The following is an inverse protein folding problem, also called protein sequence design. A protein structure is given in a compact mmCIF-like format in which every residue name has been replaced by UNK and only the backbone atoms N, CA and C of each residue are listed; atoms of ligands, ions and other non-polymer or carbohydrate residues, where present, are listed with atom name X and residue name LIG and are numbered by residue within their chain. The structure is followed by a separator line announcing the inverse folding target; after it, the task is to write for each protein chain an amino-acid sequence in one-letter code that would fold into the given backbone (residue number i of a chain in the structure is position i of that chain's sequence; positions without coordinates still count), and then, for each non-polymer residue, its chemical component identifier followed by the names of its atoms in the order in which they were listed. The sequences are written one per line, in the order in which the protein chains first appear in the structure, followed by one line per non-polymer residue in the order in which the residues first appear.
data_IF_330439450954
#
_entry.id   IF_330439450954
#
_cell.length_a   1.000
_cell.length_b   1.000
_cell.length_c   1.000
_cell.angle_alpha   90.00
_cell.angle_beta   90.00
_cell.angle_gamma   90.00
#
_symmetry.space_group_name_H-M   'P 1'
#
loop_
_entity.id
_entity.type
_entity.pdbx_description
1 polymer ?
#
# COMPACT_ATOMS: atom_id res chain seq x y z
N UNK A 1 -61.86 -15.76 -60.74
CA UNK A 1 -62.24 -17.50 -61.30
C UNK A 1 -60.94 -18.33 -60.50
N UNK A 2 -60.94 -19.13 -59.56
CA UNK A 2 -60.47 -20.55 -59.02
C UNK A 2 -59.09 -19.96 -59.05
N UNK A 3 -58.03 -20.19 -57.57
CA UNK A 3 -58.47 -20.51 -56.19
C UNK A 3 -56.80 -20.22 -55.51
N UNK A 4 -57.45 -20.25 -54.15
CA UNK A 4 -56.40 -20.81 -52.91
C UNK A 4 -56.03 -22.11 -53.00
N UNK A 5 -54.76 -22.00 -52.88
CA UNK A 5 -53.83 -23.07 -51.81
C UNK A 5 -52.60 -23.07 -51.09
N UNK A 6 -52.64 -23.21 -50.02
CA UNK A 6 -51.49 -22.88 -48.39
C UNK A 6 -50.70 -23.18 -48.94
N UNK A 7 -49.54 -21.93 -48.62
CA UNK A 7 -48.44 -22.63 -47.60
C UNK A 7 -48.42 -24.06 -47.00
N UNK A 8 -47.01 -25.09 -47.54
CA UNK A 8 -46.94 -25.60 -46.62
C UNK A 8 -45.01 -26.07 -47.15
N UNK A 9 -44.21 -25.29 -46.21
CA UNK A 9 -42.80 -25.67 -46.27
C UNK A 9 -42.72 -26.15 -45.58
N UNK A 10 -42.55 -27.90 -46.24
CA UNK A 10 -41.54 -28.80 -45.38
C UNK A 10 -40.35 -27.85 -44.64
N UNK A 11 -40.49 -28.26 -43.11
CA UNK A 11 -39.21 -28.07 -42.43
C UNK A 11 -38.13 -29.10 -42.64
N UNK A 12 -37.10 -29.27 -43.61
CA UNK A 12 -35.91 -30.69 -43.23
C UNK A 12 -35.49 -30.19 -41.71
N UNK A 13 -35.14 -31.51 -41.33
CA UNK A 13 -35.21 -31.76 -40.45
C UNK A 13 -33.76 -31.76 -40.45
N UNK A 14 -32.76 -30.62 -39.68
CA UNK A 14 -31.43 -30.30 -39.62
C UNK A 14 -31.16 -31.72 -38.56
N UNK A 15 -30.25 -32.60 -38.93
CA UNK A 15 -29.64 -33.59 -37.66
C UNK A 15 -28.74 -33.24 -37.44
N UNK A 16 -28.95 -32.38 -35.62
CA UNK A 16 -28.21 -31.99 -34.97
C UNK A 16 -26.97 -33.03 -34.49
N UNK A 17 -25.53 -32.62 -35.07
CA UNK A 17 -24.38 -33.57 -34.64
C UNK A 17 -24.42 -33.17 -33.48
N UNK A 18 -24.98 -34.21 -32.66
CA UNK A 18 -24.20 -34.59 -30.97
C UNK A 18 -23.03 -33.30 -31.13
N UNK A 19 -22.22 -32.36 -30.35
CA UNK A 19 -21.54 -31.92 -29.88
C UNK A 19 -20.39 -33.07 -29.46
N UNK A 20 -19.35 -33.54 -29.89
CA UNK A 20 -18.50 -34.51 -29.71
C UNK A 20 -17.61 -33.91 -28.43
N UNK A 21 -18.38 -35.04 -27.62
CA UNK A 21 -17.74 -34.70 -26.03
C UNK A 21 -16.40 -34.45 -26.48
N UNK A 22 -14.86 -33.91 -25.89
CA UNK A 22 -13.76 -33.64 -26.11
C UNK A 22 -13.59 -34.63 -24.93
N UNK A 23 -13.57 -36.00 -25.06
CA UNK A 23 -12.68 -36.58 -23.56
C UNK A 23 -11.66 -36.22 -23.84
N UNK A 24 -11.59 -35.62 -22.24
CA UNK A 24 -10.18 -34.53 -21.51
C UNK A 24 -9.61 -36.00 -21.08
N UNK A 25 -8.70 -36.33 -21.85
CA UNK A 25 -7.70 -37.40 -21.88
C UNK A 25 -6.88 -37.19 -19.95
N UNK A 26 -6.86 -38.50 -19.18
CA UNK A 26 -6.79 -38.62 -18.15
C UNK A 26 -4.97 -37.75 -18.29
N UNK A 27 -5.35 -36.67 -17.25
CA UNK A 27 -3.47 -35.66 -17.04
C UNK A 27 -2.79 -36.95 -16.82
N UNK A 28 -1.93 -36.90 -17.22
CA UNK A 28 -0.65 -38.05 -17.16
C UNK A 28 -0.15 -37.27 -15.52
N UNK A 29 0.31 -38.46 -14.99
CA UNK A 29 0.59 -37.98 -13.14
C UNK A 29 2.09 -37.54 -13.63
N UNK A 30 2.03 -36.22 -12.75
CA UNK A 30 3.68 -35.36 -12.79
C UNK A 30 4.48 -36.58 -12.75
N UNK A 31 5.76 -35.85 -13.38
CA UNK A 31 6.82 -36.27 -13.04
C UNK A 31 7.42 -36.27 -11.66
N UNK A 32 8.43 -36.79 -11.21
CA UNK A 32 9.35 -36.66 -9.85
C UNK A 32 9.94 -35.38 -9.91
N UNK A 33 10.48 -34.84 -10.93
CA UNK A 33 11.24 -33.00 -11.44
C UNK A 33 9.49 -32.36 -10.88
N UNK A 34 8.43 -32.60 -11.46
CA UNK A 34 7.26 -31.89 -11.71
C UNK A 34 6.76 -31.39 -10.47
N UNK A 35 6.46 -32.58 -9.99
CA UNK A 35 6.56 -32.80 -7.87
C UNK A 35 6.98 -31.91 -7.45
N UNK A 36 8.44 -32.24 -7.32
CA UNK A 36 9.05 -31.56 -6.35
C UNK A 36 9.38 -29.74 -6.85
N UNK A 37 8.81 -29.67 -7.90
CA UNK A 37 9.36 -28.40 -8.84
C UNK A 37 7.54 -27.56 -8.18
N UNK A 38 6.60 -28.28 -8.20
CA UNK A 38 5.29 -27.98 -7.69
C UNK A 38 5.35 -27.43 -5.77
N UNK A 39 5.82 -28.69 -4.96
CA UNK A 39 6.20 -28.39 -3.69
C UNK A 39 6.78 -27.12 -3.35
N UNK A 40 8.31 -27.27 -4.20
CA UNK A 40 9.15 -25.78 -4.29
C UNK A 40 7.89 -24.48 -4.51
N UNK A 41 7.32 -24.57 -5.26
CA UNK A 41 6.33 -23.81 -5.84
C UNK A 41 5.45 -22.93 -4.06
N UNK A 42 4.67 -24.07 -4.39
CA UNK A 42 3.83 -23.85 -2.87
C UNK A 42 4.10 -23.43 -1.58
N UNK A 43 5.81 -23.60 -1.65
CA UNK A 43 6.36 -23.24 -0.14
C UNK A 43 6.76 -22.12 -0.57
N UNK A 44 7.20 -21.50 -1.78
CA UNK A 44 7.46 -20.09 -2.27
C UNK A 44 6.33 -19.07 -2.12
N UNK A 45 4.64 -19.36 -2.39
CA UNK A 45 3.49 -19.13 -2.58
C UNK A 45 2.92 -18.87 -1.16
N UNK A 46 3.44 -19.72 -0.60
CA UNK A 46 3.06 -19.62 0.92
C UNK A 46 3.79 -18.21 1.37
N UNK A 47 4.89 -18.07 1.36
CA UNK A 47 5.24 -17.02 2.37
C UNK A 47 5.10 -15.90 1.46
N UNK A 48 4.90 -15.53 0.03
CA UNK A 48 3.78 -14.64 -0.36
C UNK A 48 2.51 -14.44 -0.11
N UNK A 49 1.63 -15.79 -0.02
CA UNK A 49 0.74 -15.03 0.72
C UNK A 49 0.53 -14.59 2.33
N UNK A 50 1.69 -14.77 2.70
CA UNK A 50 1.84 -13.96 4.55
C UNK A 50 2.91 -12.72 4.17
N UNK A 51 3.13 -12.29 3.08
CA UNK A 51 3.71 -10.99 2.81
C UNK A 51 4.71 -11.33 3.01
N UNK A 52 5.45 -11.93 3.30
CA UNK A 52 7.28 -12.33 3.28
C UNK A 52 7.54 -12.33 2.23
N UNK A 53 7.91 -11.37 1.67
CA UNK A 53 8.19 -10.91 0.03
C UNK A 53 9.78 -11.22 -0.19
N UNK A 54 10.14 -11.04 1.02
CA UNK A 54 12.07 -11.40 0.84
C UNK A 54 12.27 -12.50 0.61
N UNK A 55 11.35 -13.54 1.55
CA UNK A 55 11.75 -15.01 1.48
C UNK A 55 11.01 -15.44 0.59
N UNK A 56 9.62 -14.92 -0.17
CA UNK A 56 9.41 -15.49 -1.46
C UNK A 56 9.95 -15.65 -2.04
N UNK A 57 10.97 -13.86 -2.57
CA UNK A 57 11.96 -13.94 -3.97
C UNK A 57 13.24 -14.87 -3.68
N UNK A 58 13.64 -15.08 -2.34
CA UNK A 58 14.55 -16.40 -2.67
C UNK A 58 14.09 -17.56 -3.06
N UNK A 59 13.39 -17.98 -2.47
CA UNK A 59 12.80 -19.11 -3.15
C UNK A 59 12.25 -19.38 -4.25
N UNK A 60 11.69 -18.18 -4.65
CA UNK A 60 11.23 -18.52 -6.63
C UNK A 60 12.39 -18.56 -6.95
N UNK A 61 13.83 -17.17 -6.84
CA UNK A 61 14.70 -17.59 -7.28
C UNK A 61 15.51 -18.83 -7.37
N UNK A 62 15.39 -19.98 -5.99
CA UNK A 62 16.01 -21.02 -6.12
C UNK A 62 15.01 -21.75 -6.95
N UNK A 63 14.02 -22.29 -6.84
CA UNK A 63 12.93 -22.70 -7.78
C UNK A 63 13.58 -22.87 -8.81
N UNK A 64 13.57 -21.47 -9.62
CA UNK A 64 13.86 -21.05 -11.30
C UNK A 64 15.58 -21.83 -11.75
N UNK A 65 15.97 -21.56 -10.39
CA UNK A 65 17.73 -21.82 -10.98
C UNK A 65 17.25 -23.50 -11.09
N UNK A 66 16.90 -24.55 -10.13
CA UNK A 66 16.54 -26.15 -9.67
C UNK A 66 15.72 -26.26 -11.04
N UNK A 67 14.55 -25.94 -11.33
CA UNK A 67 13.60 -26.49 -11.97
C UNK A 67 13.29 -25.47 -13.05
N UNK A 68 14.13 -25.09 -13.88
CA UNK A 68 14.05 -23.77 -15.29
C UNK A 68 13.31 -24.51 -15.67
N UNK A 69 13.34 -26.35 -16.41
CA UNK A 69 12.97 -26.89 -17.44
C UNK A 69 11.57 -27.25 -17.23
N UNK A 70 10.89 -27.18 -16.30
CA UNK A 70 9.37 -27.10 -15.89
C UNK A 70 8.28 -25.96 -16.17
N UNK A 71 7.95 -25.91 -17.19
CA UNK A 71 7.54 -24.74 -18.21
C UNK A 71 6.52 -24.21 -17.42
N UNK A 72 5.85 -24.56 -16.64
CA UNK A 72 4.40 -24.14 -16.14
C UNK A 72 4.71 -23.71 -15.08
N UNK A 73 5.63 -24.62 -14.08
CA UNK A 73 5.89 -23.94 -12.99
C UNK A 73 6.55 -22.89 -12.59
N UNK A 74 7.88 -22.72 -13.79
CA UNK A 74 8.76 -22.01 -13.97
C UNK A 74 8.26 -20.07 -14.36
N UNK A 75 6.83 -20.62 -15.70
CA UNK A 75 6.29 -19.37 -15.87
C UNK A 75 5.06 -18.99 -14.79
N UNK A 76 4.98 -19.54 -13.58
CA UNK A 76 4.22 -18.66 -12.79
C UNK A 76 5.09 -18.35 -11.22
N UNK A 77 6.33 -19.11 -11.22
CA UNK A 77 7.40 -18.48 -10.49
C UNK A 77 8.05 -17.20 -10.39
N UNK A 78 7.95 -16.99 -12.27
CA UNK A 78 8.91 -15.40 -12.96
C UNK A 78 7.88 -14.59 -12.44
N UNK A 79 6.25 -14.74 -12.48
CA UNK A 79 5.47 -13.76 -12.24
C UNK A 79 5.49 -13.48 -10.99
N UNK A 80 5.35 -14.73 -9.82
CA UNK A 80 5.28 -13.96 -8.32
C UNK A 80 6.66 -13.67 -7.75
N UNK A 81 7.38 -13.87 -8.28
CA UNK A 81 9.13 -13.34 -8.30
C UNK A 81 8.95 -12.10 -8.60
N UNK A 82 8.61 -11.48 -9.92
CA UNK A 82 8.70 -10.03 -10.14
C UNK A 82 7.36 -9.08 -9.18
N UNK A 83 6.43 -9.59 -8.59
CA UNK A 83 5.61 -8.79 -8.10
C UNK A 83 6.42 -8.68 -6.42
N UNK A 84 6.59 -9.67 -6.20
CA UNK A 84 7.71 -9.80 -4.74
C UNK A 84 8.92 -8.47 -4.90
N UNK A 85 9.34 -8.66 -6.07
CA UNK A 85 10.51 -7.88 -6.00
C UNK A 85 10.37 -6.07 -6.28
N UNK A 86 9.22 -6.01 -6.96
CA UNK A 86 8.62 -4.76 -7.21
C UNK A 86 7.81 -4.54 -5.95
N UNK A 87 7.46 -5.29 -5.21
CA UNK A 87 6.70 -4.93 -3.61
C UNK A 87 8.16 -4.55 -2.87
N UNK A 88 9.35 -5.41 -2.45
CA UNK A 88 10.37 -5.45 -1.97
C UNK A 88 10.97 -3.62 -2.42
N UNK A 89 10.92 -3.48 -3.65
CA UNK A 89 11.55 -1.95 -4.29
C UNK A 89 10.51 -1.28 -3.54
N UNK A 90 9.39 -0.86 -3.74
CA UNK A 90 8.23 0.10 -3.00
C UNK A 90 8.36 0.08 -1.66
N UNK A 91 8.99 -1.55 -0.60
CA UNK A 91 8.81 -1.34 0.46
C UNK A 91 10.38 -0.56 1.30
N UNK A 92 11.19 -0.41 -0.08
CA UNK A 92 12.63 0.07 0.32
C UNK A 92 12.24 1.81 -0.31
N UNK A 93 11.57 2.42 -0.95
CA UNK A 93 11.42 3.56 -1.22
C UNK A 93 10.58 3.96 -0.19
N UNK A 94 9.58 3.52 0.67
CA UNK A 94 8.88 4.10 1.62
C UNK A 94 9.76 4.45 2.84
N UNK A 95 9.72 6.08 3.36
CA UNK A 95 10.61 6.76 4.23
C UNK A 95 10.66 5.90 5.68
N UNK A 96 11.32 5.49 5.93
CA UNK A 96 12.00 4.39 7.34
C UNK A 96 12.53 5.35 8.23
N UNK A 97 13.84 6.18 8.19
CA UNK A 97 14.04 6.82 9.30
C UNK A 97 12.73 8.23 9.98
N UNK A 98 12.77 8.40 10.68
CA UNK A 98 12.06 9.77 11.32
C UNK A 98 12.44 11.41 10.45
N UNK A 99 13.20 11.10 10.11
CA UNK A 99 13.70 12.51 9.13
C UNK A 99 13.00 12.39 7.83
N UNK A 100 13.01 10.80 7.06
CA UNK A 100 12.96 11.02 5.31
C UNK A 100 11.18 11.18 5.52
N UNK A 101 10.49 10.35 7.12
CA UNK A 101 9.46 10.44 7.29
C UNK A 101 8.61 11.80 7.96
N UNK A 102 9.38 12.76 7.93
CA UNK A 102 9.14 14.24 8.37
C UNK A 102 9.24 14.41 6.95
N UNK A 103 9.92 15.05 6.48
CA UNK A 103 10.23 15.69 4.92
C UNK A 103 8.91 15.23 4.41
N UNK A 104 8.22 14.23 4.41
CA UNK A 104 7.46 13.63 3.73
C UNK A 104 6.13 14.29 4.08
N UNK A 105 6.46 14.35 5.58
CA UNK A 105 5.00 14.61 6.26
C UNK A 105 5.15 16.51 5.68
N UNK A 106 6.05 17.15 5.41
CA UNK A 106 6.32 18.80 5.11
C UNK A 106 5.48 18.57 3.89
N UNK A 107 5.96 17.78 2.64
CA UNK A 107 5.62 17.57 1.76
C UNK A 107 4.34 17.59 1.26
N UNK A 108 3.40 16.68 2.10
CA UNK A 108 2.08 16.33 2.10
C UNK A 108 1.22 17.75 2.74
N UNK A 109 2.26 18.23 3.78
CA UNK A 109 1.31 19.58 3.95
C UNK A 109 1.27 20.94 3.09
N UNK A 110 2.63 20.85 2.76
CA UNK A 110 2.51 22.05 1.37
C UNK A 110 1.87 21.70 0.49
N UNK A 111 1.30 20.79 -0.03
CA UNK A 111 0.58 20.13 -0.67
C UNK A 111 -1.01 20.73 -0.58
N UNK A 112 -1.26 20.27 1.19
CA UNK A 112 -2.62 20.55 1.51
C UNK A 112 -3.20 19.15 2.14
N UNK A 113 -2.48 17.96 1.66
CA UNK A 113 -2.76 16.92 1.89
C UNK A 113 -3.06 16.61 3.10
N UNK A 114 -3.18 17.37 4.02
CA UNK A 114 -3.21 16.95 5.43
C UNK A 114 -3.63 15.97 6.32
N UNK A 115 -4.51 14.98 5.96
CA UNK A 115 -4.39 13.43 6.20
C UNK A 115 -3.31 12.49 6.16
N UNK A 116 -2.88 12.65 4.66
CA UNK A 116 -1.43 12.56 4.17
C UNK A 116 -0.34 12.67 5.48
N UNK A 117 -0.38 14.46 5.36
CA UNK A 117 1.15 14.84 6.29
C UNK A 117 0.70 13.90 7.78
N UNK A 118 -0.48 13.90 8.50
CA UNK A 118 -0.31 13.61 9.65
C UNK A 118 -0.17 12.06 10.09
N UNK A 119 -0.24 11.39 9.10
CA UNK A 119 0.20 9.75 9.05
C UNK A 119 1.78 9.68 8.81
N UNK A 120 2.22 10.46 8.13
CA UNK A 120 3.72 10.30 7.69
C UNK A 120 4.29 10.74 9.02
N UNK A 121 4.36 12.10 9.51
CA UNK A 121 4.34 12.53 11.41
C UNK A 121 4.24 11.76 12.03
N UNK A 122 2.81 11.15 12.52
CA UNK A 122 2.41 9.68 13.10
C UNK A 122 3.67 8.98 13.04
N UNK A 123 4.00 8.43 12.02
CA UNK A 123 4.85 7.54 11.30
C UNK A 123 6.53 7.96 12.00
N UNK A 124 6.55 9.00 11.76
CA UNK A 124 7.93 9.89 12.23
C UNK A 124 8.26 9.86 13.90
N UNK A 125 6.85 10.25 14.43
CA UNK A 125 7.14 10.47 15.99
C UNK A 125 7.27 8.74 16.50
N UNK A 126 6.58 7.75 15.84
CA UNK A 126 6.80 6.30 16.75
C UNK A 126 8.22 6.15 16.60
N UNK A 127 9.06 6.72 15.62
CA UNK A 127 10.63 6.38 15.20
C UNK A 127 11.25 7.15 16.28
N UNK A 128 10.89 8.52 16.61
CA UNK A 128 11.52 9.55 17.30
C UNK A 128 10.52 10.09 18.29
N UNK A 129 9.72 9.71 19.40
CA UNK A 129 8.86 10.52 20.53
C UNK A 129 9.16 11.76 20.68
N UNK A 130 10.40 11.84 20.68
CA UNK A 130 10.84 13.00 21.54
C UNK A 130 11.36 14.17 20.50
N UNK A 131 11.35 14.31 19.51
CA UNK A 131 11.80 15.12 18.20
C UNK A 131 10.94 16.38 18.56
N UNK A 132 11.35 17.26 18.88
CA UNK A 132 10.87 18.76 18.55
C UNK A 132 9.94 19.37 17.00
N UNK A 133 10.70 19.00 16.52
CA UNK A 133 10.54 19.28 14.81
C UNK A 133 8.96 18.23 14.60
N UNK A 134 8.91 17.17 15.06
CA UNK A 134 7.63 16.23 14.36
C UNK A 134 6.87 16.51 14.99
N UNK A 135 6.62 16.70 16.63
CA UNK A 135 5.97 17.68 17.01
C UNK A 135 5.18 19.17 16.74
N UNK A 136 5.92 19.37 16.24
CA UNK A 136 5.34 20.78 15.65
C UNK A 136 4.81 20.67 14.33
N UNK A 137 5.48 19.55 13.32
CA UNK A 137 4.81 19.34 11.95
C UNK A 137 3.52 18.64 12.56
N UNK A 138 3.32 17.68 13.43
CA UNK A 138 1.92 17.53 13.72
C UNK A 138 0.53 18.77 14.24
N UNK A 139 1.51 19.57 14.99
CA UNK A 139 0.56 20.59 15.19
C UNK A 139 -0.06 21.62 14.33
N UNK A 140 1.32 21.93 13.70
CA UNK A 140 0.69 22.58 11.98
C UNK A 140 -0.33 21.85 11.51
N UNK A 141 -0.32 20.47 10.94
CA UNK A 141 -1.29 19.58 10.46
C UNK A 141 -2.43 19.48 10.88
N UNK A 142 -2.47 19.36 12.48
CA UNK A 142 -3.52 19.13 13.19
C UNK A 142 -4.54 20.10 13.23
N UNK A 143 -3.59 21.51 12.99
CA UNK A 143 -4.37 23.14 12.91
C UNK A 143 -5.19 22.90 11.85
N UNK A 144 -4.36 22.61 10.55
CA UNK A 144 -4.85 22.59 9.28
C UNK A 144 -6.14 21.94 9.34
N UNK A 145 -6.35 20.62 10.07
CA UNK A 145 -7.27 19.65 9.68
C UNK A 145 -8.67 20.35 10.92
N UNK A 146 -8.20 21.37 11.49
CA UNK A 146 -9.27 22.16 12.45
C UNK A 146 -9.54 20.90 14.35
N UNK A 147 -8.55 20.12 14.21
CA UNK A 147 -8.35 19.42 15.38
C UNK A 147 -7.15 20.41 16.42
N UNK A 148 -8.01 21.47 16.99
CA UNK A 148 -7.47 22.23 17.53
C UNK A 148 -6.93 22.09 19.26
N UNK A 149 -7.69 20.90 19.44
CA UNK A 149 -7.27 20.19 20.95
C UNK A 149 -5.56 19.49 20.76
N UNK A 150 -5.59 18.84 19.76
CA UNK A 150 -4.61 18.13 19.73
C UNK A 150 -3.64 18.56 19.06
N UNK A 151 -4.13 19.59 17.84
CA UNK A 151 -2.57 20.46 17.59
C UNK A 151 -2.26 21.64 18.83
N UNK A 152 -2.59 21.73 19.89
CA UNK A 152 -2.41 22.50 21.44
C UNK A 152 -1.51 21.79 22.03
N UNK A 153 -2.05 20.42 21.60
CA UNK A 153 -1.02 19.38 22.85
C UNK A 153 0.48 19.32 22.18
N UNK A 154 0.51 19.01 20.63
CA UNK A 154 1.66 18.49 19.84
C UNK A 154 1.89 19.97 19.75
N UNK A 155 1.75 20.54 19.68
CA UNK A 155 2.76 22.33 19.85
C UNK A 155 3.39 22.34 21.23
N UNK A 156 2.50 22.26 22.24
CA UNK A 156 2.64 22.31 23.97
C UNK A 156 3.94 21.33 24.17
N UNK A 157 4.11 19.82 23.44
CA UNK A 157 5.10 19.02 23.51
C UNK A 157 6.66 19.63 22.52
N UNK A 158 5.65 20.38 21.55
CA UNK A 158 7.39 20.54 20.57
C UNK A 158 7.62 21.93 21.27
N UNK A 159 7.54 22.98 22.21
CA UNK A 159 7.84 24.03 22.72
C UNK A 159 8.31 23.10 23.94
N UNK A 160 8.28 22.26 24.84
CA UNK A 160 8.60 21.84 25.89
C UNK A 160 9.99 21.59 25.31
N UNK A 161 10.01 20.71 24.01
CA UNK A 161 11.48 20.10 24.16
C UNK A 161 11.93 21.10 22.87
N UNK A 162 11.79 22.22 22.93
CA UNK A 162 12.74 23.08 22.04
C UNK A 162 11.92 24.69 21.92
N UNK A 163 12.07 24.92 23.36
CA UNK A 163 11.50 26.80 23.68
C UNK A 163 11.78 28.17 22.36
N UNK A 164 12.87 27.78 22.15
CA UNK A 164 12.85 28.77 20.94
C UNK A 164 11.90 28.73 19.36
N UNK A 165 11.41 27.50 19.44
CA UNK A 165 10.04 26.92 18.42
C UNK A 165 9.05 28.32 18.45
N UNK A 166 8.81 28.95 19.70
CA UNK A 166 8.21 30.24 20.49
C UNK A 166 7.81 31.07 18.75
N UNK A 167 9.17 31.76 18.87
CA UNK A 167 9.22 32.77 17.72
C UNK A 167 8.74 32.09 16.25
N UNK A 168 8.78 30.82 15.72
CA UNK A 168 8.64 30.08 14.76
C UNK A 168 7.07 30.33 14.55
N UNK A 169 6.27 30.08 15.88
CA UNK A 169 4.67 29.66 16.37
C UNK A 169 4.11 30.86 16.10
N UNK A 170 4.70 31.86 16.30
CA UNK A 170 4.24 33.25 16.50
C UNK A 170 3.72 33.95 14.74
N UNK A 171 4.82 33.12 13.70
CA UNK A 171 4.17 33.93 12.30
C UNK A 171 4.05 32.77 11.90
N UNK A 172 3.80 31.44 12.29
CA UNK A 172 3.88 30.50 11.62
C UNK A 172 1.81 30.82 10.93
N UNK A 173 2.03 30.27 9.63
CA UNK A 173 0.49 30.40 9.11
C UNK A 173 -0.47 29.30 9.12
N UNK A 174 -0.16 28.18 9.21
CA UNK A 174 -0.47 26.67 9.89
C UNK A 174 -0.98 26.58 10.94
N UNK A 175 -0.88 27.55 11.96
CA UNK A 175 -0.97 27.67 13.09
C UNK A 175 -2.14 28.92 13.38
N UNK A 176 -2.40 29.52 12.00
CA UNK A 176 -3.51 30.48 12.10
C UNK A 176 -4.77 30.01 12.57
N UNK A 177 -5.36 29.08 12.81
CA UNK A 177 -6.26 28.41 13.17
C UNK A 177 -6.58 28.43 15.15
N UNK A 178 -5.36 28.23 15.77
CA UNK A 178 -4.68 28.76 16.81
C UNK A 178 -4.78 29.87 17.22
N UNK A 179 -4.94 31.40 16.69
CA UNK A 179 -4.35 32.69 16.87
C UNK A 179 -5.73 33.19 18.12
N UNK A 180 -6.71 32.45 18.06
CA UNK A 180 -7.45 32.86 18.65
C UNK A 180 -8.11 32.33 19.80
N UNK A 181 -6.88 30.92 20.15
CA UNK A 181 -7.63 29.86 21.28
C UNK A 181 -6.11 30.89 22.55
N UNK A 182 -6.87 30.88 23.62
CA UNK A 182 -6.46 31.70 24.70
C UNK A 182 -5.20 30.64 25.25
N UNK A 183 -4.87 29.16 25.13
CA UNK A 183 -4.26 28.44 25.03
C UNK A 183 -3.04 28.00 24.58
N UNK A 184 -3.34 28.72 23.13
CA UNK A 184 -2.03 29.26 22.29
C UNK A 184 -1.39 30.44 22.53
N UNK A 185 -2.26 31.25 23.48
CA UNK A 185 -1.42 32.65 23.84
C UNK A 185 -0.71 32.19 24.97
N UNK A 186 -0.97 31.06 25.91
CA UNK A 186 -0.18 31.07 27.14
C UNK A 186 1.28 30.42 26.91
N UNK A 187 1.08 29.13 25.77
CA UNK A 187 1.86 28.26 25.04
C UNK A 187 3.06 28.96 24.05
N UNK A 188 2.86 30.26 23.33
CA UNK A 188 3.73 30.87 22.18
C UNK A 188 3.67 32.01 23.07
N UNK A 189 3.11 33.05 24.00
CA UNK A 189 3.90 34.09 24.44
C UNK A 189 4.13 34.44 26.03
N UNK A 190 3.93 33.57 26.93
CA UNK A 190 3.69 33.65 27.87
C UNK A 190 5.52 32.62 28.14
N UNK A 191 6.87 33.68 29.05
CA UNK A 191 7.28 32.50 29.57
C UNK A 191 7.34 31.62 30.59
N UNK A 192 7.83 30.80 30.42
CA UNK A 192 7.12 29.57 31.47
C UNK A 192 8.45 29.91 32.92
N UNK A 193 8.28 29.53 34.05
CA UNK A 193 8.70 30.13 35.16
C UNK A 193 9.53 28.86 35.12
#
# INVERSE_FOLDING_TARGET
MVPRVKKTQKLAAVRAQRPTTVSAAPRRPPTVDEAAALMSFERAHREFTHGRFGEARNLFRALLDKYSQVSEVAARARTYLAIAEARLRTENMLPRDADSLYDRGVIELNRGEYVAAQEMFERALKREPEAAHIHYGLAATRARLGSVDLALQSLQRALDLQPNLRVRAQHDHDLTSLRNDPDFDKLVFQPRP
#
